data_IF_319200360697
#
_entry.id   IF_319200360697
#
_cell.length_a   1.000
_cell.length_b   1.000
_cell.length_c   1.000
_cell.angle_alpha   90.00
_cell.angle_beta   90.00
_cell.angle_gamma   90.00
#
_symmetry.space_group_name_H-M   'P 1'
#
loop_
_entity.id
_entity.type
_entity.pdbx_description
1 polymer ?
#
# COMPACT_ATOMS: atom_id res chain seq x y z
N UNK A 1 -13.23 -5.01 14.76
CA UNK A 1 -12.28 -5.32 15.95
C UNK A 1 -11.32 -4.16 15.89
N UNK A 2 -10.58 -3.73 16.96
CA UNK A 2 -9.48 -2.24 17.46
C UNK A 2 -8.77 -2.63 17.11
N UNK A 3 -7.94 -1.82 16.05
CA UNK A 3 -6.96 -1.52 15.82
C UNK A 3 -6.38 -0.98 16.75
N UNK A 4 -5.00 -0.70 17.41
CA UNK A 4 -4.78 -0.11 18.18
C UNK A 4 -4.09 0.86 17.98
N UNK A 5 -3.16 1.15 16.77
CA UNK A 5 -2.27 1.94 16.60
C UNK A 5 -1.74 2.20 14.82
N UNK A 6 -2.13 2.93 14.27
CA UNK A 6 -1.85 2.94 12.70
C UNK A 6 -0.84 3.74 12.78
N UNK A 7 0.57 3.58 12.26
CA UNK A 7 1.75 4.59 11.48
C UNK A 7 1.71 4.57 10.14
N UNK A 8 1.65 5.65 9.73
CA UNK A 8 2.16 6.44 8.06
C UNK A 8 3.50 6.57 8.47
N UNK A 9 4.34 5.99 6.96
CA UNK A 9 5.53 6.65 6.85
C UNK A 9 5.49 6.73 5.78
N UNK A 10 5.35 8.03 4.98
CA UNK A 10 5.65 8.84 3.83
C UNK A 10 7.02 8.14 3.10
N UNK A 11 7.21 7.69 2.20
CA UNK A 11 8.07 7.49 1.24
C UNK A 11 8.56 8.67 0.52
N UNK A 12 9.95 9.21 0.98
CA UNK A 12 10.47 10.42 0.06
C UNK A 12 10.15 9.89 -1.44
N UNK A 13 10.21 10.29 -2.22
CA UNK A 13 10.12 10.39 -4.02
C UNK A 13 11.40 10.36 -4.23
N UNK A 14 12.00 9.56 -5.02
CA UNK A 14 13.00 9.42 -5.76
C UNK A 14 13.07 11.47 -6.45
N UNK A 15 14.32 11.98 -5.76
CA UNK A 15 13.82 13.41 -6.25
C UNK A 15 14.32 14.02 -7.47
N UNK A 16 12.47 14.08 -8.28
CA UNK A 16 12.89 15.33 -9.51
C UNK A 16 13.48 16.14 -8.76
N UNK A 17 14.77 16.76 -9.16
CA UNK A 17 15.16 17.95 -9.01
C UNK A 17 14.33 19.50 -9.55
N UNK A 18 14.44 20.62 -8.39
CA UNK A 18 13.98 21.09 -8.81
C UNK A 18 12.62 21.45 -8.80
N UNK A 19 11.82 21.92 -8.12
CA UNK A 19 10.69 22.91 -8.41
C UNK A 19 9.79 23.29 -6.55
N UNK A 20 10.32 24.39 -6.15
CA UNK A 20 9.66 24.66 -4.74
C UNK A 20 7.75 24.73 -4.73
N UNK A 21 7.42 23.38 -4.17
CA UNK A 21 6.00 23.87 -3.63
C UNK A 21 5.59 23.46 -2.14
N UNK A 22 6.06 24.81 -1.46
CA UNK A 22 5.42 24.55 0.23
C UNK A 22 4.02 24.07 0.58
N UNK A 23 3.85 22.73 1.13
CA UNK A 23 3.11 22.57 1.73
C UNK A 23 3.41 22.54 3.21
N UNK A 24 2.35 23.41 3.91
CA UNK A 24 2.65 23.57 5.01
C UNK A 24 1.21 22.52 5.68
N UNK A 25 1.70 22.00 6.35
CA UNK A 25 0.42 21.45 7.36
C UNK A 25 0.14 21.79 8.00
N UNK A 26 -1.22 22.39 8.27
CA UNK A 26 -1.63 23.03 9.33
C UNK A 26 -2.55 22.15 10.29
N UNK A 27 -2.32 22.08 11.50
CA UNK A 27 -2.83 20.76 12.63
C UNK A 27 -4.00 19.76 12.26
N UNK A 28 -2.94 18.90 12.52
CA UNK A 28 -4.13 17.55 13.19
C UNK A 28 -3.14 16.86 14.23
N UNK A 29 -3.94 17.00 15.54
CA UNK A 29 -2.89 16.43 16.54
C UNK A 29 -2.72 15.12 16.33
N UNK A 30 -1.84 14.28 15.49
CA UNK A 30 -1.36 12.70 16.08
C UNK A 30 -0.14 12.89 17.34
N UNK A 31 -1.02 13.03 18.80
CA UNK A 31 -0.24 12.66 19.42
C UNK A 31 0.87 12.16 19.72
N UNK A 32 1.82 12.16 19.57
CA UNK A 32 3.69 11.67 20.05
C UNK A 32 3.10 10.40 21.08
N UNK A 33 2.92 9.44 21.09
CA UNK A 33 3.54 8.52 22.33
C UNK A 33 4.21 8.76 22.68
N UNK A 34 4.95 8.80 23.76
CA UNK A 34 6.24 9.21 24.87
C UNK A 34 6.87 7.87 24.55
N UNK A 35 8.14 8.12 25.16
CA UNK A 35 9.94 7.33 24.86
C UNK A 35 9.83 6.71 25.51
N UNK A 36 9.48 5.50 25.22
CA UNK A 36 10.35 4.08 24.92
C UNK A 36 10.11 3.13 24.19
N UNK A 37 11.12 2.60 23.27
CA UNK A 37 10.75 1.87 21.86
C UNK A 37 11.19 3.08 20.72
N UNK A 38 12.15 3.06 20.27
CA UNK A 38 12.80 3.63 19.04
C UNK A 38 12.54 2.27 18.50
N UNK A 39 11.95 1.69 17.67
CA UNK A 39 11.60 1.03 16.53
C UNK A 39 11.62 2.01 15.35
N UNK A 40 13.44 1.64 14.95
CA UNK A 40 13.95 2.46 13.90
C UNK A 40 12.60 1.40 12.82
N UNK A 41 12.08 2.21 11.64
CA UNK A 41 11.57 1.51 10.88
C UNK A 41 12.96 1.37 9.77
N UNK A 42 12.74 -0.40 9.48
CA UNK A 42 13.44 -0.63 8.60
C UNK A 42 13.97 0.11 7.43
N UNK A 43 14.80 1.01 7.00
CA UNK A 43 15.39 1.72 6.33
C UNK A 43 15.73 0.93 4.90
N UNK A 44 15.64 -0.60 4.95
CA UNK A 44 16.59 -1.43 4.12
C UNK A 44 15.63 -1.46 2.77
N UNK A 45 15.47 -0.59 1.98
CA UNK A 45 15.48 -0.65 0.54
C UNK A 45 15.90 -2.11 -0.03
N UNK A 46 15.11 -2.66 -0.57
CA UNK A 46 15.63 -3.31 -1.74
C UNK A 46 16.05 -3.13 -3.02
N UNK A 47 17.45 -2.29 -2.92
CA UNK A 47 18.10 -1.91 -4.00
C UNK A 47 18.34 -3.27 -4.85
N UNK A 48 17.22 -3.43 -6.02
CA UNK A 48 17.83 -4.34 -7.06
C UNK A 48 19.40 -4.41 -7.52
N UNK A 49 19.50 -5.97 -7.62
CA UNK A 49 20.77 -5.63 -7.63
C UNK A 49 21.22 -5.40 -9.18
N UNK A 50 22.13 -4.38 -9.17
CA UNK A 50 22.09 -3.06 -10.64
C UNK A 50 21.95 -4.06 -11.73
N UNK A 51 20.47 -3.90 -12.58
CA UNK A 51 20.47 -4.25 -13.87
C UNK A 51 19.25 -3.02 -14.20
N UNK A 52 19.43 -1.88 -14.19
CA UNK A 52 18.37 -1.17 -15.02
C UNK A 52 17.12 -0.52 -14.57
N UNK A 53 16.28 -1.24 -13.75
CA UNK A 53 14.81 -1.51 -13.59
C UNK A 53 14.28 0.14 -12.87
N UNK A 54 12.99 0.40 -12.70
CA UNK A 54 12.89 1.36 -11.38
C UNK A 54 12.84 0.56 -10.52
N UNK A 55 13.35 1.52 -9.44
CA UNK A 55 13.49 1.17 -8.03
C UNK A 55 12.16 1.09 -7.51
N UNK A 56 11.45 0.39 -7.43
CA UNK A 56 9.38 0.04 -6.49
C UNK A 56 9.78 1.32 -4.95
N UNK A 57 8.57 2.08 -5.09
CA UNK A 57 8.82 3.07 -3.92
C UNK A 57 7.02 3.31 -4.08
N UNK A 58 6.50 2.65 -3.32
CA UNK A 58 5.04 2.94 -2.65
C UNK A 58 4.91 4.60 -2.17
N UNK A 59 4.05 5.22 -2.68
CA UNK A 59 3.85 6.23 -2.02
C UNK A 59 3.77 6.62 -0.43
N UNK A 60 3.26 5.69 0.03
CA UNK A 60 3.44 5.27 1.68
C UNK A 60 3.57 3.99 2.08
N UNK A 61 4.00 3.65 3.14
CA UNK A 61 4.10 2.76 4.26
C UNK A 61 3.14 2.53 5.37
N UNK A 62 2.13 2.06 5.70
CA UNK A 62 1.43 1.53 6.43
C UNK A 62 1.33 0.80 7.50
N UNK A 63 2.00 0.79 9.20
CA UNK A 63 1.52 -0.16 9.60
C UNK A 63 0.90 -0.57 10.70
N UNK A 64 0.33 -1.21 10.84
CA UNK A 64 -0.94 -1.36 11.98
C UNK A 64 -1.00 -2.88 12.94
N UNK A 65 -1.42 -2.32 13.56
CA UNK A 65 -1.30 -3.77 14.84
C UNK A 65 -2.84 -4.21 15.06
N UNK A 66 -3.65 -5.28 15.09
CA UNK A 66 -4.19 -5.60 15.10
C UNK A 66 -4.42 -6.67 16.03
N UNK A 67 -5.03 -7.00 17.07
CA UNK A 67 -5.97 -8.16 18.06
C UNK A 67 -6.47 -9.19 17.62
N UNK A 68 -5.90 -10.26 17.30
CA UNK A 68 -7.00 -11.49 16.83
C UNK A 68 -6.81 -12.10 17.52
N UNK A 69 -8.32 -12.94 18.03
CA UNK A 69 -8.23 -13.87 18.66
C UNK A 69 -6.89 -14.38 20.02
N UNK A 70 -6.96 -13.36 20.58
CA UNK A 70 -5.23 -13.51 21.31
C UNK A 70 -4.14 -13.44 21.00
N UNK A 71 -3.75 -12.95 19.96
CA UNK A 71 -2.78 -12.30 18.89
C UNK A 71 -2.49 -11.81 18.75
N UNK A 72 -1.29 -10.91 19.00
CA UNK A 72 -1.22 -9.40 18.02
C UNK A 72 -0.70 -9.80 16.89
N UNK A 73 -1.18 -9.12 15.77
CA UNK A 73 -0.98 -9.33 14.81
C UNK A 73 -0.30 -8.14 13.64
N UNK A 74 1.24 -8.07 13.61
CA UNK A 74 1.90 -6.87 12.84
C UNK A 74 1.52 -6.71 11.69
N UNK A 75 0.84 -5.73 10.96
CA UNK A 75 0.39 -6.06 9.55
C UNK A 75 0.88 -4.44 9.22
N UNK A 76 1.79 -5.03 7.79
CA UNK A 76 2.17 -3.93 6.82
C UNK A 76 1.02 -3.64 5.21
N UNK A 77 1.02 -2.56 4.88
CA UNK A 77 0.24 -1.98 3.42
C UNK A 77 1.53 -1.19 2.88
N UNK A 78 1.53 -1.41 1.37
CA UNK A 78 2.03 0.05 0.57
C UNK A 78 0.99 0.38 0.35
N UNK A 79 1.34 1.80 0.30
CA UNK A 79 0.02 2.36 -0.08
C UNK A 79 0.19 3.49 -1.86
N UNK A 80 -0.41 3.13 -2.54
CA UNK A 80 -0.46 3.86 -4.19
C UNK A 80 -1.12 4.76 -4.00
N UNK A 81 -1.15 6.04 -4.05
CA UNK A 81 -2.26 6.95 -4.75
C UNK A 81 -2.44 6.84 -6.24
N UNK A 82 -3.64 7.18 -6.10
CA UNK A 82 -4.78 7.74 -7.75
C UNK A 82 -4.51 8.43 -7.73
N UNK A 83 -4.91 9.38 -8.58
CA UNK A 83 -5.38 10.33 -9.20
C UNK A 83 -6.32 10.27 -10.90
N UNK A 84 -7.74 10.42 -10.33
CA UNK A 84 -8.76 10.64 -11.29
C UNK A 84 -7.81 10.70 -12.67
N UNK A 85 -7.56 12.17 -12.84
CA UNK A 85 -6.92 13.53 -13.95
C UNK A 85 -5.58 12.31 -14.59
N UNK A 86 -5.35 11.33 -13.81
CA UNK A 86 -4.55 10.16 -14.79
C UNK A 86 -4.60 9.28 -15.19
N UNK A 87 -5.60 8.87 -15.41
CA UNK A 87 -6.42 7.70 -15.94
C UNK A 87 -5.79 6.10 -14.75
N UNK A 88 -5.75 5.30 -15.43
CA UNK A 88 -5.51 4.10 -14.38
C UNK A 88 -4.31 3.43 -15.50
N UNK A 89 -3.71 3.60 -16.08
CA UNK A 89 -2.22 3.03 -16.63
C UNK A 89 -0.76 3.66 -15.43
N UNK A 90 -0.81 4.69 -14.79
CA UNK A 90 -0.12 5.21 -14.06
C UNK A 90 0.01 3.85 -12.41
N UNK A 91 -1.06 3.86 -12.53
CA UNK A 91 -1.67 2.80 -11.07
C UNK A 91 -1.07 1.61 -11.46
N UNK A 92 -1.18 1.15 -13.06
CA UNK A 92 -1.35 -0.12 -13.61
C UNK A 92 0.38 -0.56 -13.05
N UNK A 93 0.83 0.50 -13.48
CA UNK A 93 2.50 1.00 -13.87
C UNK A 93 3.39 0.71 -12.52
N UNK A 94 2.44 1.27 -11.49
CA UNK A 94 2.94 1.03 -10.08
C UNK A 94 2.77 -0.49 -9.26
N UNK A 95 1.83 -0.80 -9.76
CA UNK A 95 1.19 -2.23 -9.35
C UNK A 95 2.36 -3.43 -9.82
N UNK A 96 2.72 -2.84 -11.50
CA UNK A 96 3.66 -3.73 -12.18
C UNK A 96 4.99 -4.12 -11.64
N UNK A 97 5.62 -2.56 -11.17
CA UNK A 97 6.43 -2.38 -10.54
C UNK A 97 6.73 -3.18 -9.10
N UNK A 98 5.60 -3.10 -8.18
CA UNK A 98 5.29 -4.26 -6.99
C UNK A 98 5.11 -5.73 -7.10
N UNK A 99 4.33 -6.20 -8.39
CA UNK A 99 4.93 -7.16 -8.99
C UNK A 99 6.41 -7.73 -8.91
N UNK A 100 7.15 -6.87 -9.40
CA UNK A 100 8.61 -7.58 -10.10
C UNK A 100 9.10 -7.30 -8.30
N UNK A 101 9.14 -6.38 -7.39
CA UNK A 101 9.32 -6.65 -5.69
C UNK A 101 8.99 -8.24 -5.46
N UNK A 102 8.01 -8.38 -5.51
CA UNK A 102 7.19 -9.42 -5.07
C UNK A 102 7.68 -10.42 -5.93
N UNK A 103 8.22 -10.89 -7.09
CA UNK A 103 8.86 -11.76 -7.63
C UNK A 103 10.16 -11.94 -7.84
N UNK A 104 11.06 -10.94 -7.26
CA UNK A 104 12.27 -10.74 -7.44
C UNK A 104 13.23 -12.11 -6.39
N UNK A 105 13.86 -12.69 -6.85
CA UNK A 105 14.78 -13.65 -5.91
C UNK A 105 15.53 -13.21 -4.93
N UNK A 106 15.70 -13.97 -4.17
CA UNK A 106 16.66 -13.51 -3.31
C UNK A 106 18.08 -13.97 -3.64
N UNK A 107 18.98 -13.38 -2.87
CA UNK A 107 20.45 -13.32 -2.91
C UNK A 107 20.43 -14.93 -3.18
N UNK A 108 21.67 -15.47 -3.96
CA UNK A 108 21.96 -16.93 -3.81
C UNK A 108 20.49 -17.71 -4.68
N UNK A 109 19.47 -17.14 -5.51
CA UNK A 109 18.32 -18.01 -6.12
C UNK A 109 17.17 -18.27 -4.84
N UNK A 110 17.81 -18.02 -3.63
CA UNK A 110 16.95 -18.75 -2.39
C UNK A 110 15.85 -18.09 -1.88
N UNK A 111 14.80 -18.33 -1.96
CA UNK A 111 13.50 -17.72 -1.55
C UNK A 111 13.10 -16.24 -2.68
N UNK A 112 12.31 -15.62 -1.95
CA UNK A 112 12.48 -14.43 -2.84
C UNK A 112 13.02 -13.26 -1.41
N UNK A 113 13.45 -11.71 -2.39
CA UNK A 113 14.23 -10.98 -1.65
C UNK A 113 13.70 -10.23 -0.60
N UNK A 114 11.95 -9.65 -0.93
CA UNK A 114 11.96 -9.71 0.37
C UNK A 114 11.64 -10.05 1.49
N UNK A 115 11.18 -11.43 1.41
CA UNK A 115 11.59 -12.45 2.72
C UNK A 115 12.25 -11.94 3.67
N UNK A 116 13.59 -11.07 3.16
CA UNK A 116 14.74 -10.61 4.34
C UNK A 116 14.64 -9.45 5.25
N UNK A 117 13.39 -9.09 4.89
CA UNK A 117 13.00 -8.16 4.95
C UNK A 117 11.72 -7.69 5.64
N UNK A 118 10.65 -8.67 5.48
CA UNK A 118 9.16 -9.08 6.23
C UNK A 118 9.01 -10.28 5.76
N UNK A 119 8.27 -10.73 7.62
CA UNK A 119 7.72 -11.78 7.13
C UNK A 119 6.51 -12.63 6.43
N UNK A 120 5.77 -11.58 5.98
CA UNK A 120 4.71 -11.84 4.86
C UNK A 120 5.14 -10.51 4.04
N UNK A 121 4.68 -10.49 2.90
CA UNK A 121 4.80 -9.50 1.78
C UNK A 121 3.65 -8.60 2.01
N UNK A 122 4.13 -7.16 2.40
CA UNK A 122 2.84 -5.80 2.58
C UNK A 122 1.67 -6.15 1.89
N UNK A 123 0.45 -5.81 2.49
CA UNK A 123 -0.09 -5.80 1.35
C UNK A 123 -0.55 -4.51 0.61
N UNK A 124 -1.34 -5.04 -0.48
CA UNK A 124 -1.57 -3.62 -1.12
C UNK A 124 -3.05 -2.54 -1.35
N UNK A 125 -2.53 -1.11 -0.90
CA UNK A 125 -4.04 -0.61 -0.68
C UNK A 125 -4.14 0.89 -1.83
N UNK A 126 -4.35 0.61 -2.75
CA UNK A 126 -4.78 1.57 -3.68
C UNK A 126 -5.78 2.46 -3.04
N UNK A 127 -5.30 4.13 -2.88
CA UNK A 127 -5.84 5.13 -2.05
C UNK A 127 -6.56 6.34 -3.54
N UNK A 128 -7.46 6.51 -3.97
CA UNK A 128 -7.91 7.10 -4.93
C UNK A 128 -8.32 8.47 -3.67
N UNK A 129 -7.27 9.38 -4.51
CA UNK A 129 -7.40 10.84 -3.84
C UNK A 129 -8.46 12.14 -4.51
N UNK A 130 -9.19 13.02 -4.01
CA UNK A 130 -10.07 13.90 -4.54
C UNK A 130 -11.09 13.17 -5.32
N UNK A 131 -11.63 12.09 -5.09
CA UNK A 131 -12.41 11.83 -5.92
C UNK A 131 -13.55 11.57 -5.20
N UNK A 132 -15.22 11.23 -6.00
CA UNK A 132 -16.61 10.77 -5.61
C UNK A 132 -16.15 9.41 -5.27
N UNK A 133 -17.24 9.38 -4.83
CA UNK A 133 -17.43 7.72 -4.40
C UNK A 133 -17.59 6.82 -5.90
N UNK A 134 -18.12 7.71 -6.93
CA UNK A 134 -18.71 7.01 -8.15
C UNK A 134 -17.31 6.83 -9.25
N UNK A 135 -16.44 7.87 -8.90
CA UNK A 135 -15.36 7.65 -9.81
C UNK A 135 -14.29 6.42 -9.28
N UNK A 136 -14.08 6.77 -8.05
CA UNK A 136 -13.39 5.62 -7.19
C UNK A 136 -14.13 4.08 -8.01
N UNK A 137 -15.48 4.18 -7.67
CA UNK A 137 -15.63 2.51 -8.10
C UNK A 137 -15.81 2.34 -9.62
N UNK A 138 -15.60 3.81 -10.55
CA UNK A 138 -15.15 3.28 -11.71
C UNK A 138 -13.93 2.98 -11.94
N UNK A 139 -13.15 3.73 -11.43
CA UNK A 139 -11.46 3.59 -11.53
C UNK A 139 -10.90 2.05 -10.90
N UNK A 140 -11.91 1.78 -10.02
CA UNK A 140 -11.58 0.31 -9.45
C UNK A 140 -12.22 -0.73 -10.38
N UNK A 141 -13.27 -0.93 -10.89
CA UNK A 141 -13.55 -1.41 -11.86
C UNK A 141 -12.81 -1.39 -13.17
N UNK A 142 -12.06 -0.47 -13.49
CA UNK A 142 -11.35 -0.51 -14.52
C UNK A 142 -9.72 -1.01 -14.63
N UNK A 143 -9.31 -0.55 -13.34
CA UNK A 143 -8.45 -1.85 -12.55
C UNK A 143 -8.41 -3.27 -12.48
N UNK A 144 -8.88 -4.02 -12.31
CA UNK A 144 -9.54 -5.41 -12.26
C UNK A 144 -8.59 -5.88 -13.51
N UNK A 145 -9.65 -5.49 -14.72
CA UNK A 145 -9.53 -6.22 -16.02
C UNK A 145 -8.14 -5.90 -16.58
N UNK A 146 -7.36 -4.51 -15.92
CA UNK A 146 -5.92 -4.63 -15.95
C UNK A 146 -5.17 -4.95 -15.19
N UNK A 147 -5.12 -5.90 -14.53
CA UNK A 147 -4.85 -6.24 -13.48
C UNK A 147 -4.78 -8.21 -14.18
N UNK A 148 -5.90 -8.65 -14.78
CA UNK A 148 -5.99 -9.92 -14.98
C UNK A 148 -5.28 -9.77 -16.35
N UNK A 149 -4.74 -8.92 -17.41
CA UNK A 149 -4.03 -8.91 -18.62
C UNK A 149 -2.24 -8.64 -18.10
N UNK A 150 -1.92 -8.68 -17.24
CA UNK A 150 -0.66 -9.04 -16.44
C UNK A 150 -0.68 -10.09 -15.52
N UNK A 151 -0.27 -11.25 -16.28
CA UNK A 151 0.08 -12.91 -15.48
C UNK A 151 0.27 -12.58 -14.38
N UNK A 152 1.81 -12.02 -13.86
CA UNK A 152 2.16 -11.81 -12.10
C UNK A 152 1.56 -11.05 -11.48
N UNK A 153 0.65 -9.84 -12.36
CA UNK A 153 -0.09 -8.96 -11.41
C UNK A 153 -1.08 -9.68 -10.48
N UNK A 154 -1.90 -10.93 -11.35
CA UNK A 154 -2.73 -11.62 -11.20
C UNK A 154 -2.56 -12.91 -10.03
N UNK A 155 -1.51 -12.69 -10.57
CA UNK A 155 -0.63 -14.39 -9.40
C UNK A 155 -0.52 -13.30 -8.10
N UNK A 156 0.27 -11.86 -7.84
CA UNK A 156 0.23 -11.54 -6.73
C UNK A 156 -1.06 -11.38 -6.14
N UNK A 157 -1.66 -10.96 -6.49
CA UNK A 157 -2.97 -10.52 -5.70
C UNK A 157 -3.75 -11.54 -5.09
N UNK A 158 -3.32 -13.09 -5.91
CA UNK A 158 -3.96 -13.90 -5.35
C UNK A 158 -3.27 -14.42 -4.08
N UNK A 159 -1.86 -14.12 -4.07
CA UNK A 159 -1.30 -14.25 -3.07
C UNK A 159 -0.98 -13.43 -1.95
N UNK A 160 -1.48 -12.04 -1.78
CA UNK A 160 -1.10 -10.75 -1.54
C UNK A 160 -2.51 -10.21 -1.08
N UNK A 161 -2.91 -10.14 0.01
CA UNK A 161 -4.40 -8.63 0.00
C UNK A 161 -3.62 -7.68 -0.51
N UNK A 162 -5.10 -7.38 -1.41
CA UNK A 162 -4.96 -6.25 -2.33
C UNK A 162 -6.30 -5.58 -1.81
N UNK A 163 -6.50 -4.19 -1.57
CA UNK A 163 -7.71 -3.45 -1.67
C UNK A 163 -7.49 -1.94 -1.99
N UNK A 164 -8.28 -1.20 -1.98
CA UNK A 164 -8.84 -0.14 -2.34
C UNK A 164 -9.75 0.49 -1.10
N UNK A 165 -9.15 1.94 -1.04
CA UNK A 165 -10.22 2.80 -0.29
C UNK A 165 -9.86 4.31 -0.31
N UNK A 166 -11.20 5.02 -0.75
CA UNK A 166 -10.90 6.44 -0.76
C UNK A 166 -10.28 6.87 0.53
N UNK A 167 -9.23 8.01 0.31
CA UNK A 167 -8.92 9.05 1.18
C UNK A 167 -9.49 9.82 1.84
N UNK A 168 -10.73 10.37 1.44
CA UNK A 168 -12.17 10.72 2.17
C UNK A 168 -12.91 9.88 2.94
N UNK A 169 -13.20 8.48 2.80
CA UNK A 169 -13.90 7.22 3.43
C UNK A 169 -12.66 6.91 4.50
N UNK A 170 -11.55 6.97 4.55
CA UNK A 170 -10.56 6.89 5.40
C UNK A 170 -10.38 8.07 6.24
N UNK A 171 -10.10 9.07 5.77
CA UNK A 171 -10.35 10.49 6.58
C UNK A 171 -11.74 10.61 8.04
N UNK A 172 -12.68 10.47 6.87
CA UNK A 172 -13.96 10.34 7.64
C UNK A 172 -14.35 9.21 8.79
N UNK A 173 -14.31 8.13 8.25
CA UNK A 173 -14.47 6.64 9.27
C UNK A 173 -13.18 6.22 10.25
N UNK A 174 -12.17 6.55 9.67
CA UNK A 174 -10.48 6.63 10.26
C UNK A 174 -10.30 5.28 9.66
N UNK A 175 -8.88 4.96 9.66
CA UNK A 175 -7.70 4.18 9.24
C UNK A 175 -8.45 2.77 9.02
N UNK A 176 -9.03 2.10 10.62
CA UNK A 176 -9.48 0.99 10.58
C UNK A 176 -10.67 0.52 10.15
N UNK A 177 -11.54 1.31 9.51
CA UNK A 177 -12.63 1.68 9.25
C UNK A 177 -13.42 -0.12 7.52
N UNK A 178 -14.13 -0.67 8.12
CA UNK A 178 -14.29 -1.38 6.97
C UNK A 178 -14.62 -0.54 5.75
N UNK A 179 -14.01 0.33 5.17
CA UNK A 179 -14.49 0.89 3.64
C UNK A 179 -13.54 0.53 2.59
N UNK A 180 -12.87 -0.70 2.80
CA UNK A 180 -12.04 -1.23 1.81
C UNK A 180 -12.62 -2.30 1.05
N UNK A 181 -12.67 -1.82 -0.16
CA UNK A 181 -12.67 -3.07 -1.67
C UNK A 181 -11.62 -3.48 -1.90
N UNK A 182 -11.95 -5.34 -1.84
CA UNK A 182 -10.42 -6.23 -2.49
C UNK A 182 -10.38 -6.17 -3.88
N UNK A 183 -9.52 -5.99 -4.16
CA UNK A 183 -9.34 -5.90 -5.82
C UNK A 183 -8.94 -7.01 -6.34
N UNK A 184 -8.87 -8.40 -5.42
CA UNK A 184 -8.89 -9.84 -5.57
C UNK A 184 -10.35 -10.65 -5.37
N UNK A 185 -10.51 -11.69 -6.16
CA UNK A 185 -11.80 -12.22 -5.91
C UNK A 185 -13.05 -11.60 -6.56
N UNK A 186 -14.37 -12.19 -5.98
CA UNK A 186 -15.77 -11.52 -6.74
C UNK A 186 -15.67 -10.69 -5.49
N UNK A 187 -17.29 -9.55 -6.40
CA UNK A 187 -16.87 -8.02 -5.77
C UNK A 187 -17.91 -8.65 -4.71
N UNK A 188 -16.98 -8.41 -3.29
CA UNK A 188 -17.39 -8.11 -2.11
C UNK A 188 -17.60 -6.93 -1.41
N UNK A 189 -18.83 -6.79 -0.70
CA UNK A 189 -18.84 -5.77 0.17
C UNK A 189 -17.95 -5.13 0.57
N UNK A 190 -17.51 -3.70 1.44
CA UNK A 190 -16.19 -2.79 2.12
C UNK A 190 -16.06 -3.81 2.95
N UNK A 191 -15.10 -4.07 3.71
CA UNK A 191 -14.12 -4.90 3.92
C UNK A 191 -13.38 -4.26 5.27
N UNK A 192 -12.85 -4.88 6.09
CA UNK A 192 -12.01 -4.52 6.82
C UNK A 192 -11.17 -5.00 6.39
N UNK A 193 -9.28 -4.13 7.53
CA UNK A 193 -8.16 -4.37 7.00
C UNK A 193 -7.80 -6.04 7.14
N UNK A 194 -8.21 -6.88 8.17
CA UNK A 194 -7.90 -8.44 8.11
C UNK A 194 -8.85 -9.09 7.57
N UNK A 195 -9.82 -8.41 6.51
CA UNK A 195 -10.81 -9.62 5.92
C UNK A 195 -10.28 -9.52 4.26
N UNK A 196 -9.37 -8.42 3.81
CA UNK A 196 -8.92 -8.66 2.55
C UNK A 196 -8.18 -9.47 2.03
#
# INVERSE_FOLDING_TARGET
MPVRRVRVCPTPAPEARAAGCGLRAAGCGLRAAGPHHRARAPRQHLRGASTGGPTYWPAAELAYTADLDDAQLRLRAFVELHLPDTGTEPIAGQLAASTRLWEQAGPDGAGRAWERLWRTFPQLLVVPVGTTAAEARTAMAGLRPAAEERPGLAEMLTAVPAGAARLEDLLQHGPAAPVRHPLAGQERRPCDWTEL
#
